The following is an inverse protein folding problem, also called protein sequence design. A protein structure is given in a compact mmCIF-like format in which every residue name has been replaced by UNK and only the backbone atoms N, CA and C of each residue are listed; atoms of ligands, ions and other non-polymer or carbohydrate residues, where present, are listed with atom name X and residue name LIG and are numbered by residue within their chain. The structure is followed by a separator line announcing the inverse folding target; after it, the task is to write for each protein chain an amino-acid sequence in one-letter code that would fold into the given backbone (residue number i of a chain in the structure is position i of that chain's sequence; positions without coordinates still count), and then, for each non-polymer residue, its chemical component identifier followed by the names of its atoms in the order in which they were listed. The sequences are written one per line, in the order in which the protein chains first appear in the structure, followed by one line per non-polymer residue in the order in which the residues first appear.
data_IF_935028131502
#
_entry.id   IF_935028131502
#
_cell.length_a   1.000
_cell.length_b   1.000
_cell.length_c   1.000
_cell.angle_alpha   90.00
_cell.angle_beta   90.00
_cell.angle_gamma   90.00
#
_symmetry.space_group_name_H-M   'P 1'
#
loop_
_entity.id
_entity.type
_entity.pdbx_description
1 polymer ?
#
# COMPACT_ATOMS: atom_id res chain seq x y z
N UNK A 1 12.60 -5.58 -27.94
CA UNK A 1 10.96 -5.85 -27.22
C UNK A 1 11.27 -6.85 -26.40
N UNK A 2 11.40 -7.89 -26.62
CA UNK A 2 11.25 -9.65 -25.38
C UNK A 2 12.36 -8.86 -24.13
N UNK A 3 14.09 -8.74 -24.79
CA UNK A 3 14.53 -8.72 -23.94
C UNK A 3 14.60 -7.64 -22.78
N UNK A 4 13.76 -6.57 -23.07
CA UNK A 4 13.57 -5.89 -22.28
C UNK A 4 12.65 -5.81 -21.37
N UNK A 5 11.34 -6.47 -21.74
CA UNK A 5 10.60 -6.96 -20.82
C UNK A 5 10.68 -7.92 -19.99
N UNK A 6 12.13 -8.54 -20.81
CA UNK A 6 12.51 -9.96 -19.56
C UNK A 6 13.72 -9.22 -18.17
N UNK A 7 14.27 -7.88 -18.87
CA UNK A 7 14.47 -7.75 -17.64
C UNK A 7 13.82 -6.61 -16.87
N UNK A 8 13.00 -6.07 -17.28
CA UNK A 8 12.22 -5.48 -16.51
C UNK A 8 10.93 -6.61 -15.51
N UNK A 9 10.90 -7.78 -15.87
CA UNK A 9 10.62 -8.86 -14.89
C UNK A 9 11.28 -9.54 -13.75
N UNK A 10 12.76 -9.25 -14.55
CA UNK A 10 13.52 -10.12 -13.26
C UNK A 10 14.19 -8.60 -12.55
N UNK A 11 14.05 -7.50 -12.47
CA UNK A 11 14.17 -6.44 -12.19
C UNK A 11 13.05 -5.94 -10.69
N UNK A 12 12.06 -6.41 -11.33
CA UNK A 12 10.67 -6.54 -10.33
C UNK A 12 11.00 -7.45 -9.28
N UNK A 13 11.11 -8.66 -10.47
CA UNK A 13 10.62 -10.11 -9.21
C UNK A 13 11.93 -10.04 -7.88
N UNK A 14 13.14 -9.44 -8.63
CA UNK A 14 13.71 -9.04 -6.82
C UNK A 14 14.10 -7.97 -6.45
N UNK A 15 13.00 -7.18 -6.54
CA UNK A 15 13.21 -5.43 -6.31
C UNK A 15 13.75 -4.80 -6.54
N UNK A 16 14.98 -5.19 -7.33
CA UNK A 16 16.10 -4.76 -7.18
C UNK A 16 16.50 -3.06 -7.70
N UNK A 17 15.26 -2.37 -8.03
CA UNK A 17 15.02 -0.89 -8.05
C UNK A 17 14.98 -0.20 -6.59
N UNK A 18 14.23 -1.12 -5.66
CA UNK A 18 13.95 -0.66 -4.43
C UNK A 18 15.45 -0.63 -3.94
N UNK A 19 15.67 -1.68 -3.88
CA UNK A 19 17.26 -2.13 -2.88
C UNK A 19 18.37 -0.70 -3.42
N UNK A 20 18.01 -0.79 -4.70
CA UNK A 20 19.48 0.26 -5.27
C UNK A 20 18.72 2.08 -5.22
N UNK A 21 17.38 1.94 -4.76
CA UNK A 21 17.02 3.67 -4.77
C UNK A 21 17.21 3.97 -2.47
N UNK A 22 17.09 2.12 -1.73
CA UNK A 22 17.55 2.74 -0.89
C UNK A 22 18.44 2.65 -0.33
N UNK A 23 19.90 2.13 -0.96
CA UNK A 23 21.24 2.06 -0.97
C UNK A 23 21.88 3.70 -0.82
N UNK A 24 21.16 4.15 -2.11
CA UNK A 24 21.24 5.63 -2.94
C UNK A 24 20.84 6.55 -2.42
N UNK A 25 19.84 7.06 -1.56
CA UNK A 25 19.22 7.48 -0.53
C UNK A 25 20.14 7.62 0.68
N UNK A 26 20.35 6.50 1.24
CA UNK A 26 21.87 6.29 2.21
C UNK A 26 22.74 6.93 2.07
N UNK A 27 23.42 6.59 0.44
CA UNK A 27 24.32 6.76 0.64
C UNK A 27 24.30 8.62 0.07
N UNK A 28 23.43 9.40 -0.52
CA UNK A 28 23.77 10.58 -0.62
C UNK A 28 22.70 11.51 0.76
N UNK A 29 22.17 10.84 1.71
CA UNK A 29 21.85 11.37 2.84
C UNK A 29 22.84 11.76 3.94
N UNK A 30 24.25 10.55 3.74
CA UNK A 30 25.47 10.51 4.65
C UNK A 30 26.43 11.21 3.97
N UNK A 31 26.93 10.97 2.86
CA UNK A 31 28.07 11.61 2.38
C UNK A 31 27.72 13.05 1.50
N UNK A 32 26.93 13.30 1.12
CA UNK A 32 26.15 15.10 0.64
C UNK A 32 24.95 15.45 1.18
N UNK A 33 24.85 16.09 2.61
CA UNK A 33 23.07 16.25 3.02
C UNK A 33 22.83 17.08 2.54
N UNK A 34 23.87 18.22 1.76
CA UNK A 34 23.28 19.31 1.23
C UNK A 34 22.52 18.72 -0.17
N UNK A 35 22.99 18.34 -0.80
CA UNK A 35 22.27 17.72 -2.10
C UNK A 35 21.49 17.00 -1.97
N UNK A 36 21.32 16.10 -0.80
CA UNK A 36 20.30 15.19 -0.54
C UNK A 36 18.82 16.16 -0.34
N UNK A 37 18.89 17.08 0.28
CA UNK A 37 18.17 18.50 0.64
C UNK A 37 17.71 18.79 -0.54
N UNK A 38 18.34 19.45 -1.12
CA UNK A 38 18.13 20.11 -2.48
C UNK A 38 17.46 19.09 -3.11
N UNK A 39 17.55 18.18 -3.77
CA UNK A 39 16.86 17.26 -4.08
C UNK A 39 16.04 16.95 -3.75
N UNK A 40 15.28 16.57 -2.34
CA UNK A 40 13.95 16.33 -1.79
C UNK A 40 13.24 17.70 -2.06
N UNK A 41 13.45 18.71 -1.88
CA UNK A 41 12.95 20.16 -2.28
C UNK A 41 13.28 20.86 -3.09
N UNK A 42 13.55 19.86 -4.49
CA UNK A 42 13.59 20.49 -5.90
C UNK A 42 12.17 20.74 -6.05
N UNK A 43 11.88 21.91 -6.49
CA UNK A 43 10.63 22.43 -7.02
C UNK A 43 10.82 22.06 -8.65
N UNK A 44 9.83 20.81 -8.69
CA UNK A 44 9.63 20.29 -10.53
C UNK A 44 9.02 20.97 -11.00
N UNK A 45 8.37 22.14 -10.98
CA UNK A 45 7.41 22.86 -11.67
C UNK A 45 7.76 24.91 -11.77
N UNK A 46 8.66 24.62 -10.82
CA UNK A 46 9.48 26.06 -10.74
C UNK A 46 8.74 26.83 -9.75
N UNK A 47 9.17 28.04 -9.36
CA UNK A 47 8.55 28.46 -7.82
C UNK A 47 6.98 29.23 -8.19
N UNK A 48 6.27 28.69 -8.72
CA UNK A 48 5.15 29.05 -9.07
C UNK A 48 3.63 28.18 -8.67
N UNK A 49 4.14 27.26 -9.01
CA UNK A 49 3.17 25.90 -8.39
C UNK A 49 2.89 25.43 -7.39
N UNK A 50 1.59 25.77 -6.56
CA UNK A 50 1.57 25.26 -5.34
C UNK A 50 0.26 24.94 -5.36
N UNK A 51 0.15 23.89 -4.66
CA UNK A 51 -0.92 22.88 -4.13
C UNK A 51 -1.42 22.88 -2.46
N UNK A 52 -2.70 23.80 -2.47
CA UNK A 52 -3.36 24.23 -0.86
C UNK A 52 -2.10 24.99 -0.34
N UNK A 53 -1.40 26.18 -1.04
CA UNK A 53 -0.03 26.39 -0.09
C UNK A 53 0.98 25.68 -0.11
N UNK A 54 0.79 24.56 0.06
CA UNK A 54 2.64 23.60 -0.44
C UNK A 54 2.93 23.51 -2.04
N UNK A 55 4.23 23.69 -1.57
CA UNK A 55 5.01 23.80 -3.03
C UNK A 55 5.60 22.57 -3.62
N UNK A 56 5.22 22.35 -4.99
CA UNK A 56 5.19 20.88 -5.74
C UNK A 56 6.65 20.74 -5.85
N UNK A 57 7.09 20.12 -4.56
CA UNK A 57 8.67 19.38 -4.77
C UNK A 57 8.47 18.20 -4.98
N UNK A 58 9.62 17.57 -5.29
CA UNK A 58 9.96 16.13 -5.43
C UNK A 58 9.59 15.43 -4.22
N UNK A 59 10.00 15.69 -3.05
CA UNK A 59 8.84 15.08 -1.79
C UNK A 59 7.53 15.30 -1.72
N UNK A 60 6.85 16.29 -2.37
CA UNK A 60 5.79 16.27 -2.29
C UNK A 60 5.06 15.30 -3.39
N UNK A 61 5.71 15.27 -4.54
CA UNK A 61 5.25 14.54 -5.71
C UNK A 61 5.59 13.04 -5.43
N UNK A 62 6.47 12.40 -4.77
CA UNK A 62 6.45 11.07 -4.12
C UNK A 62 5.67 11.12 -2.52
N UNK A 63 5.45 11.77 -1.82
CA UNK A 63 4.39 11.71 -0.58
C UNK A 63 3.00 11.61 -0.95
N UNK A 64 2.39 12.89 -1.75
CA UNK A 64 1.04 13.17 -1.95
C UNK A 64 0.61 12.35 -3.35
N UNK A 65 1.54 12.01 -3.83
CA UNK A 65 0.55 11.35 -5.22
C UNK A 65 1.19 9.63 -5.46
N UNK A 66 2.70 9.80 -5.55
CA UNK A 66 3.05 8.18 -5.40
C UNK A 66 2.98 7.35 -4.24
N UNK A 67 2.66 7.83 -3.02
CA UNK A 67 2.31 6.84 -2.20
C UNK A 67 0.71 7.03 -1.96
N UNK A 68 -0.39 7.87 -2.24
CA UNK A 68 -1.63 7.55 -2.38
C UNK A 68 -1.90 6.11 -3.78
N UNK A 69 -1.27 5.85 -4.62
CA UNK A 69 -0.87 4.75 -5.00
C UNK A 69 -0.93 3.56 -4.68
N UNK A 70 0.73 3.50 -3.66
CA UNK A 70 1.15 2.56 -3.26
C UNK A 70 0.09 2.52 -1.93
N UNK A 71 -0.35 3.00 -0.67
CA UNK A 71 -1.73 2.68 -0.35
C UNK A 71 -2.79 2.17 -0.87
N UNK A 72 -2.93 2.68 -1.92
CA UNK A 72 -4.02 2.16 -2.65
C UNK A 72 -3.89 0.70 -3.14
N UNK A 73 -2.81 0.42 -4.07
CA UNK A 73 -2.15 -0.93 -3.76
C UNK A 73 -2.31 -1.93 -2.44
N UNK A 74 -1.94 -1.54 -1.26
CA UNK A 74 -2.12 -2.47 -0.21
C UNK A 74 -3.62 -2.10 0.57
N UNK A 75 -4.71 -1.24 0.05
CA UNK A 75 -5.80 -1.33 0.45
C UNK A 75 -6.47 -2.27 -0.53
N UNK A 76 -6.20 -2.44 -1.70
CA UNK A 76 -6.78 -3.72 -2.67
C UNK A 76 -6.27 -4.99 -2.29
N UNK A 77 -5.21 -5.07 -1.92
CA UNK A 77 -4.69 -6.58 -1.45
C UNK A 77 -5.44 -6.89 0.37
N UNK A 78 -5.45 -5.88 1.26
CA UNK A 78 -6.52 -6.17 2.17
C UNK A 78 -7.71 -5.87 1.93
N UNK A 79 -8.40 -5.25 0.89
CA UNK A 79 -9.84 -5.57 0.54
C UNK A 79 -10.12 -7.47 0.09
N UNK A 80 -9.46 -7.26 -0.82
CA UNK A 80 -9.46 -8.83 -1.44
C UNK A 80 -9.19 -10.21 -0.27
N UNK A 81 -7.97 -10.06 0.68
CA UNK A 81 -7.75 -10.82 1.79
C UNK A 81 -9.19 -11.07 2.55
N UNK A 82 -9.99 -9.82 2.52
CA UNK A 82 -11.11 -10.06 3.49
C UNK A 82 -12.23 -10.13 2.74
N UNK A 83 -12.30 -10.66 1.37
CA UNK A 83 -13.26 -10.57 0.60
C UNK A 83 -13.89 -12.34 1.07
N UNK A 84 -15.02 -13.18 0.39
CA UNK A 84 -15.43 -14.25 0.43
C UNK A 84 -14.41 -14.78 -0.43
N UNK A 85 -13.93 -15.76 0.36
CA UNK A 85 -12.84 -16.54 -0.45
C UNK A 85 -11.57 -16.48 -0.61
N UNK A 86 -11.40 -14.90 0.04
CA UNK A 86 -9.70 -14.69 0.40
C UNK A 86 -9.27 -15.00 1.38
N UNK A 87 -7.97 -14.66 1.28
CA UNK A 87 -6.70 -15.62 2.79
C UNK A 87 -7.58 -15.45 4.17
N UNK A 88 -7.82 -14.11 4.63
CA UNK A 88 -8.18 -13.64 5.75
C UNK A 88 -9.80 -14.14 6.30
N UNK A 89 -10.54 -14.81 5.07
CA UNK A 89 -12.11 -15.07 5.11
C UNK A 89 -11.99 -16.82 4.87
N UNK A 90 -12.50 -17.27 6.02
CA UNK A 90 -13.04 -17.07 7.23
C UNK A 90 -12.00 -16.62 8.19
N UNK A 91 -12.98 -16.31 9.66
CA UNK A 91 -11.96 -14.74 10.62
C UNK A 91 -11.37 -15.88 11.32
N UNK A 92 -11.62 -17.39 11.07
CA UNK A 92 -10.93 -18.31 12.41
C UNK A 92 -9.54 -18.75 11.56
N UNK A 93 -9.19 -18.76 10.46
CA UNK A 93 -8.64 -18.87 9.73
C UNK A 93 -7.06 -17.46 9.71
N UNK A 94 -8.01 -16.25 10.04
CA UNK A 94 -6.92 -15.19 10.20
C UNK A 94 -6.32 -14.89 11.38
N UNK A 95 -6.85 -15.26 12.70
CA UNK A 95 -6.52 -15.47 14.24
C UNK A 95 -4.66 -15.30 13.75
N UNK A 96 -4.35 -16.83 13.98
CA UNK A 96 -3.02 -16.95 13.81
C UNK A 96 -1.83 -15.62 13.53
N UNK A 97 -2.54 -15.27 11.90
CA UNK A 97 -2.06 -14.30 11.17
C UNK A 97 -1.81 -13.02 11.93
N UNK A 98 -3.18 -12.79 12.86
CA UNK A 98 -3.53 -11.86 13.01
C UNK A 98 -2.81 -11.44 14.70
N UNK A 99 -3.17 -12.57 15.11
CA UNK A 99 -1.62 -12.19 16.49
C UNK A 99 -0.48 -12.41 16.23
N UNK A 100 -0.07 -12.82 15.18
CA UNK A 100 1.14 -12.66 14.83
C UNK A 100 2.09 -11.31 14.51
N UNK A 101 0.91 -10.84 13.99
CA UNK A 101 0.86 -9.47 13.49
C UNK A 101 1.11 -8.30 14.66
N UNK A 102 0.00 -8.42 15.39
CA UNK A 102 0.02 -7.81 16.62
C UNK A 102 1.29 -7.99 17.37
N UNK A 103 1.91 -9.04 17.85
CA UNK A 103 2.90 -9.25 18.31
C UNK A 103 3.89 -8.35 17.31
N UNK A 104 4.18 -8.71 16.15
CA UNK A 104 5.12 -7.96 15.87
C UNK A 104 5.12 -6.27 15.55
N UNK A 105 3.94 -5.83 15.78
CA UNK A 105 3.82 -4.17 16.03
C UNK A 105 4.19 -4.11 17.56
N UNK A 106 3.63 -4.88 18.90
CA UNK A 106 3.79 -4.72 19.91
C UNK A 106 5.01 -4.85 20.23
N UNK A 107 5.39 -5.65 20.03
CA UNK A 107 7.29 -6.36 20.64
C UNK A 107 8.05 -4.76 19.77
N UNK A 108 8.36 -4.69 19.12
CA UNK A 108 9.70 -3.56 18.11
C UNK A 108 9.02 -2.53 18.80
N UNK A 109 7.54 -1.95 19.16
CA UNK A 109 7.25 -0.64 19.39
C UNK A 109 7.49 -0.66 20.73
N UNK A 110 7.08 -1.64 21.68
CA UNK A 110 7.28 -2.21 22.84
C UNK A 110 8.98 -1.48 23.20
N UNK A 111 9.71 -2.39 22.44
CA UNK A 111 11.02 -2.17 22.85
C UNK A 111 11.86 -0.99 22.15
N UNK A 112 11.06 -0.34 21.21
CA UNK A 112 11.64 1.39 20.64
C UNK A 112 11.37 1.77 21.88
N UNK A 113 10.04 1.98 22.56
CA UNK A 113 9.93 3.16 23.67
C UNK A 113 10.72 2.83 24.85
N UNK A 114 10.91 1.29 25.15
CA UNK A 114 11.77 1.07 26.00
C UNK A 114 13.58 1.69 26.11
N UNK A 115 13.79 1.29 24.76
CA UNK A 115 15.17 1.59 24.29
C UNK A 115 15.35 3.30 24.36
N UNK A 116 14.02 3.99 24.36
CA UNK A 116 13.87 5.79 23.94
C UNK A 116 13.94 6.23 25.80
N UNK A 117 13.38 5.37 26.54
CA UNK A 117 12.83 5.72 27.84
C UNK A 117 14.72 5.53 28.53
N UNK A 118 15.17 4.79 27.93
CA UNK A 118 16.38 3.72 28.71
C UNK A 118 17.43 5.10 27.83
N UNK A 119 18.01 5.67 27.50
CA UNK A 119 18.51 6.20 26.63
C UNK A 119 18.46 7.70 26.91
N UNK A 120 16.90 8.21 26.30
CA UNK A 120 16.95 9.98 26.57
C UNK A 120 15.75 10.04 27.56
N UNK A 121 15.28 8.98 28.44
CA UNK A 121 14.15 8.92 29.55
C UNK A 121 15.21 10.39 30.28
N UNK A 122 14.67 11.52 30.44
CA UNK A 122 14.58 12.85 31.11
C UNK A 122 15.46 13.90 30.20
N UNK A 123 15.54 13.74 28.84
CA UNK A 123 15.97 14.99 28.62
C UNK A 123 15.28 15.23 27.09
N UNK A 124 15.22 16.48 26.80
CA UNK A 124 13.92 17.33 26.35
C UNK A 124 13.73 16.55 24.91
N UNK A 125 14.74 15.66 24.22
CA UNK A 125 14.88 14.76 23.35
C UNK A 125 13.93 14.13 23.04
N UNK A 126 13.26 13.37 24.42
CA UNK A 126 12.71 12.05 24.81
C UNK A 126 11.35 12.40 23.90
N UNK A 127 10.77 12.48 23.94
CA UNK A 127 9.40 13.60 23.15
C UNK A 127 9.49 13.51 21.61
N UNK A 128 10.65 13.77 20.85
CA UNK A 128 10.91 13.64 19.35
C UNK A 128 11.25 12.01 19.09
N UNK A 129 12.06 11.66 20.04
CA UNK A 129 12.77 10.52 19.38
C UNK A 129 11.56 9.40 19.82
N UNK A 130 10.52 9.57 20.85
CA UNK A 130 9.68 8.55 21.07
C UNK A 130 8.66 8.48 20.21
N UNK A 131 8.19 9.68 19.30
CA UNK A 131 7.29 10.01 18.28
C UNK A 131 7.47 9.11 17.26
N UNK A 132 9.42 8.52 17.17
CA UNK A 132 9.59 7.35 16.31
C UNK A 132 9.06 6.10 16.24
N UNK A 133 8.00 5.69 17.35
CA UNK A 133 7.59 4.54 17.74
C UNK A 133 6.98 3.37 16.45
N UNK A 134 6.44 4.18 15.87
CA UNK A 134 5.91 3.49 14.82
C UNK A 134 6.77 3.30 13.87
N UNK A 135 7.68 3.29 13.40
CA UNK A 135 8.90 3.50 12.74
C UNK A 135 9.09 1.77 12.45
N UNK A 136 9.51 1.23 13.44
CA UNK A 136 10.17 -0.50 13.43
C UNK A 136 8.58 -1.08 13.50
N UNK A 137 7.73 -0.44 13.49
CA UNK A 137 6.18 -1.85 13.40
C UNK A 137 5.95 -2.22 11.59
N UNK A 138 6.79 -1.34 10.94
CA UNK A 138 6.04 -1.67 9.48
C UNK A 138 6.96 -2.60 8.89
N UNK A 139 6.58 -3.66 7.76
CA UNK A 139 7.38 -4.61 7.40
C UNK A 139 7.40 -4.23 5.79
N UNK A 140 8.56 -4.19 4.91
CA UNK A 140 8.42 -4.54 3.40
C UNK A 140 8.09 -6.03 3.12
N UNK A 141 6.43 -6.36 3.05
CA UNK A 141 6.19 -7.40 1.66
C UNK A 141 7.22 -8.01 0.73
N UNK A 142 7.57 -7.25 0.10
CA UNK A 142 8.52 -7.44 -1.48
C UNK A 142 9.66 -7.90 -0.75
N UNK A 143 10.37 -7.43 0.05
CA UNK A 143 11.68 -8.11 0.68
C UNK A 143 11.67 -9.21 1.29
N UNK A 144 10.97 -9.37 2.41
CA UNK A 144 9.94 -10.22 3.67
C UNK A 144 9.65 -11.69 2.19
N UNK A 145 9.00 -11.65 1.63
CA UNK A 145 8.70 -12.26 0.98
C UNK A 145 9.68 -12.83 -0.55
N UNK A 146 10.58 -12.12 -0.97
CA UNK A 146 11.90 -12.75 -1.57
C UNK A 146 12.54 -13.51 -0.49
N UNK A 147 12.74 -12.77 0.60
CA UNK A 147 13.74 -13.78 1.51
C UNK A 147 13.19 -14.68 1.99
N UNK A 148 11.73 -15.04 2.05
CA UNK A 148 11.12 -16.37 2.58
C UNK A 148 11.04 -17.04 1.17
N UNK A 149 10.73 -16.62 -0.07
CA UNK A 149 10.82 -17.66 -0.84
C UNK A 149 12.23 -18.56 -1.34
N UNK A 150 13.57 -17.44 -0.99
CA UNK A 150 14.77 -18.04 -0.92
C UNK A 150 14.82 -18.75 0.21
N UNK A 151 14.57 -19.08 1.19
CA UNK A 151 14.86 -19.47 2.03
C UNK A 151 13.98 -21.02 2.85
N UNK A 152 13.01 -21.30 1.85
CA UNK A 152 11.68 -21.90 2.00
C UNK A 152 11.27 -22.76 0.85
N UNK A 153 11.76 -21.97 -0.68
CA UNK A 153 11.48 -22.25 -1.92
C UNK A 153 9.93 -21.67 -2.40
N UNK A 154 9.42 -21.95 -3.55
CA UNK A 154 8.00 -21.30 -4.06
C UNK A 154 6.94 -22.36 -3.18
N UNK A 155 5.81 -22.21 -2.95
CA UNK A 155 4.68 -22.88 -2.65
C UNK A 155 4.61 -23.56 -1.04
N UNK A 156 5.92 -22.98 -0.08
CA UNK A 156 5.81 -23.60 0.63
C UNK A 156 4.75 -23.16 2.52
N UNK A 157 3.98 -23.59 3.10
CA UNK A 157 3.11 -22.75 3.54
C UNK A 157 3.49 -21.47 4.44
N UNK A 158 5.29 -21.42 4.73
CA UNK A 158 5.79 -20.36 5.58
C UNK A 158 5.86 -19.02 4.61
N UNK A 159 5.61 -19.19 3.44
CA UNK A 159 5.57 -18.23 2.71
C UNK A 159 4.27 -17.51 2.75
N UNK A 160 3.12 -18.46 2.09
CA UNK A 160 1.92 -18.14 2.27
C UNK A 160 1.66 -17.56 3.64
N UNK A 161 1.94 -17.89 4.76
CA UNK A 161 1.69 -17.36 5.82
C UNK A 161 2.68 -16.06 6.40
N UNK A 162 3.52 -15.56 5.67
CA UNK A 162 4.24 -14.57 5.78
C UNK A 162 3.94 -13.31 4.81
N UNK A 163 3.01 -13.74 3.94
CA UNK A 163 2.24 -13.04 2.67
C UNK A 163 1.16 -12.01 3.85
N UNK A 164 0.19 -13.41 4.37
CA UNK A 164 -0.70 -13.12 5.77
C UNK A 164 -0.77 -11.98 6.44
N UNK A 165 0.68 -12.37 7.31
CA UNK A 165 1.02 -12.05 8.35
C UNK A 165 1.15 -10.30 7.63
N UNK A 166 1.79 -9.94 6.67
CA UNK A 166 2.65 -8.92 5.84
C UNK A 166 1.53 -7.58 5.52
N UNK A 167 0.01 -8.54 4.85
CA UNK A 167 -1.32 -7.73 4.76
C UNK A 167 -1.35 -7.61 5.86
N UNK A 168 -1.65 -8.02 7.13
CA UNK A 168 -2.13 -7.59 8.21
C UNK A 168 -1.77 -6.75 8.81
N UNK A 169 -0.60 -6.53 8.81
CA UNK A 169 0.63 -5.40 9.21
C UNK A 169 0.32 -4.06 8.28
N UNK A 170 0.35 -4.14 7.23
CA UNK A 170 -0.36 -3.33 6.31
C UNK A 170 -1.41 -2.68 6.24
N UNK A 171 -1.93 -3.34 7.29
CA UNK A 171 -3.20 -2.74 7.14
C UNK A 171 -3.51 -1.90 8.95
N UNK A 172 -2.69 -2.59 9.81
CA UNK A 172 -2.69 -1.85 11.04
C UNK A 172 -1.31 -1.07 10.79
N UNK A 173 -0.65 -0.75 10.33
CA UNK A 173 0.41 0.42 9.68
C UNK A 173 -0.40 1.45 9.23
N UNK A 174 -1.14 1.27 8.41
CA UNK A 174 -2.25 2.00 7.95
C UNK A 174 -3.35 3.05 9.19
N UNK A 175 -3.83 2.19 9.91
CA UNK A 175 -4.36 2.90 10.94
C UNK A 175 -3.38 3.44 12.44
N UNK A 176 -2.59 3.04 12.05
CA UNK A 176 -1.10 3.40 13.07
C UNK A 176 -1.12 5.47 12.31
N UNK A 177 -0.73 5.03 11.18
CA UNK A 177 -0.36 5.92 10.49
C UNK A 177 -1.67 6.96 10.69
N UNK A 178 -2.97 6.75 10.38
CA UNK A 178 -4.29 7.47 10.00
C UNK A 178 -4.76 7.97 11.63
N UNK A 179 -4.18 7.53 12.60
CA UNK A 179 -4.37 8.32 14.02
C UNK A 179 -3.70 8.94 14.77
N UNK A 180 -1.97 8.26 14.51
CA UNK A 180 -0.71 9.09 15.44
C UNK A 180 -0.28 9.98 14.91
N UNK A 181 -0.25 10.08 13.35
CA UNK A 181 0.61 10.71 12.78
C UNK A 181 0.27 11.86 11.79
N UNK A 182 -1.07 12.80 12.14
CA UNK A 182 -1.49 13.69 11.64
C UNK A 182 -0.05 15.08 11.38
N UNK A 183 -1.03 15.50 10.90
CA UNK A 183 0.25 16.78 9.95
C UNK A 183 0.74 17.70 11.22
N UNK A 184 1.53 18.02 11.73
CA UNK A 184 2.39 18.03 13.15
C UNK A 184 2.15 20.37 13.04
N UNK A 185 2.24 20.31 11.34
CA UNK A 185 1.94 21.69 11.41
C UNK A 185 0.88 22.48 11.54
N UNK A 186 -0.14 21.72 11.12
CA UNK A 186 -1.44 22.45 10.88
C UNK A 186 -2.46 21.16 11.72
N UNK A 187 -2.88 22.09 12.24
CA UNK A 187 -3.75 21.79 13.42
C UNK A 187 -5.45 21.18 12.64
N UNK A 188 -6.10 20.08 12.68
CA UNK A 188 -6.83 18.89 11.97
C UNK A 188 -7.69 19.88 11.79
N UNK A 189 -8.23 19.98 10.67
CA UNK A 189 -10.08 20.59 10.26
C UNK A 189 -10.59 19.51 9.70
N UNK A 190 -11.32 18.91 11.42
CA UNK A 190 -12.78 17.67 10.77
C UNK A 190 -13.42 17.97 9.87
N UNK A 191 -14.11 19.40 9.42
CA UNK A 191 -14.87 19.65 8.44
C UNK A 191 -14.28 19.50 7.11
N UNK A 192 -13.13 19.12 6.69
CA UNK A 192 -12.74 18.41 5.37
C UNK A 192 -12.72 17.34 5.17
N UNK A 193 -12.84 16.45 6.46
CA UNK A 193 -13.81 15.04 5.91
C UNK A 193 -14.56 14.91 5.41
N UNK A 194 -15.74 15.96 5.79
CA UNK A 194 -16.81 15.83 4.73
C UNK A 194 -16.66 15.58 3.18
N UNK A 195 -15.44 16.18 2.75
CA UNK A 195 -15.01 15.84 1.11
C UNK A 195 -14.19 14.90 1.05
N UNK A 196 -13.73 13.92 2.01
CA UNK A 196 -13.70 12.43 2.09
C UNK A 196 -14.97 11.85 2.63
N UNK A 197 -15.93 11.94 2.70
CA UNK A 197 -17.07 11.49 2.48
C UNK A 197 -18.07 11.79 1.62
N UNK A 198 -18.18 12.66 0.99
CA UNK A 198 -18.21 12.81 -0.39
C UNK A 198 -17.91 11.79 -1.10
N UNK A 199 -16.50 12.13 -1.67
CA UNK A 199 -15.33 11.26 -2.04
C UNK A 199 -15.78 9.84 -2.15
N UNK A 200 -15.88 9.22 -1.18
CA UNK A 200 -16.87 7.83 -0.36
C UNK A 200 -18.18 7.38 -1.08
N UNK A 201 -18.80 8.96 -1.09
CA UNK A 201 -20.62 8.88 -1.38
C UNK A 201 -20.38 8.62 -2.75
N UNK A 202 -19.31 9.07 -3.55
CA UNK A 202 -19.08 9.06 -4.73
C UNK A 202 -18.60 8.04 -5.46
N UNK A 203 -17.95 7.10 -4.90
CA UNK A 203 -17.27 5.80 -5.16
C UNK A 203 -18.41 4.88 -5.01
N UNK A 204 -19.63 4.91 -3.72
CA UNK A 204 -20.73 4.06 -3.82
C UNK A 204 -21.77 3.87 -4.96
N UNK A 205 -21.62 5.47 -4.93
CA UNK A 205 -22.51 5.58 -6.46
C UNK A 205 -22.01 4.86 -7.55
N UNK A 206 -21.28 5.10 -8.18
CA UNK A 206 -20.52 4.80 -8.83
C UNK A 206 -20.66 2.72 -9.11
N UNK A 207 -20.56 2.59 -7.74
CA UNK A 207 -20.48 1.21 -7.81
C UNK A 207 -21.89 0.88 -8.17
N UNK A 208 -23.11 1.36 -7.35
CA UNK A 208 -24.47 1.27 -7.44
C UNK A 208 -24.75 1.24 -8.80
N UNK A 209 -24.02 2.36 -9.69
CA UNK A 209 -24.18 2.43 -11.34
C UNK A 209 -24.13 1.59 -12.26
N UNK A 210 -22.79 0.71 -11.43
CA UNK A 210 -22.03 -1.02 -11.91
C UNK A 210 -21.22 0.06 -12.83
N UNK A 211 -20.49 1.15 -13.09
CA UNK A 211 -19.37 1.62 -13.57
C UNK A 211 -18.16 0.77 -13.15
N UNK A 212 -17.83 0.05 -14.25
CA UNK A 212 -16.32 -0.70 -13.69
C UNK A 212 -15.05 -0.24 -15.02
N UNK A 213 -14.93 1.17 -14.58
CA UNK A 213 -14.35 2.32 -14.91
C UNK A 213 -13.12 2.46 -14.14
N UNK A 214 -12.07 1.89 -13.49
CA UNK A 214 -11.30 2.18 -12.53
C UNK A 214 -10.37 3.38 -12.48
N UNK A 215 -10.41 3.96 -13.37
CA UNK A 215 -10.41 5.64 -13.83
C UNK A 215 -11.16 6.60 -12.47
N UNK A 216 -12.32 6.54 -13.14
CA UNK A 216 -13.42 7.02 -12.55
C UNK A 216 -13.62 7.25 -11.03
N UNK A 217 -12.76 6.20 -10.20
CA UNK A 217 -12.96 5.87 -8.95
C UNK A 217 -11.54 6.84 -8.50
N UNK A 218 -10.54 6.26 -9.03
CA UNK A 218 -8.83 7.08 -8.53
C UNK A 218 -9.22 8.65 -8.96
N UNK A 219 -10.00 9.28 -9.95
CA UNK A 219 -9.72 10.45 -10.52
C UNK A 219 -10.98 11.48 -9.69
N UNK A 220 -12.10 11.24 -10.02
CA UNK A 220 -13.43 11.72 -8.88
C UNK A 220 -13.30 11.24 -7.50
N UNK A 221 -13.59 10.05 -6.92
CA UNK A 221 -13.84 9.24 -5.60
C UNK A 221 -12.49 9.60 -5.39
N UNK A 222 -11.54 9.42 -5.46
CA UNK A 222 -10.00 9.11 -5.19
C UNK A 222 -9.77 10.92 -4.64
N UNK A 223 -9.82 11.96 -6.10
CA UNK A 223 -9.11 13.02 -6.12
C UNK A 223 -9.99 14.26 -5.05
N UNK A 224 -11.70 13.67 -4.78
CA UNK A 224 -12.46 13.90 -3.97
C UNK A 224 -11.66 13.89 -2.10
N UNK A 225 -11.57 12.65 -1.92
CA UNK A 225 -10.52 12.01 -1.18
C UNK A 225 -9.47 12.71 -0.30
N UNK A 226 -8.79 13.04 -1.65
CA UNK A 226 -7.36 13.32 -1.53
C UNK A 226 -7.27 14.93 -0.83
N UNK A 227 -8.13 15.33 -1.51
CA UNK A 227 -8.29 16.98 -1.30
C UNK A 227 -8.93 17.42 -0.06
N UNK A 228 -10.05 16.05 0.34
CA UNK A 228 -10.37 16.17 1.53
C UNK A 228 -9.29 15.91 3.04
N UNK A 229 -8.74 14.98 2.78
CA UNK A 229 -7.74 14.75 3.61
C UNK A 229 -6.67 15.73 3.94
N UNK A 230 -5.66 16.49 2.78
CA UNK A 230 -4.89 17.30 2.67
C UNK A 230 -5.11 18.59 3.17
N UNK A 231 -6.66 18.86 3.19
CA UNK A 231 -6.95 20.22 3.92
C UNK A 231 -7.86 19.95 5.02
N UNK A 232 -7.96 18.14 5.67
CA UNK A 232 -7.89 17.97 7.07
C UNK A 232 -6.73 18.21 7.81
N UNK A 233 -5.09 18.48 7.41
CA UNK A 233 -4.21 17.70 8.34
C UNK A 233 -4.17 16.45 8.28
N UNK A 234 -4.72 15.53 7.71
CA UNK A 234 -4.59 14.23 8.01
C UNK A 234 -3.72 13.73 6.52
N UNK A 235 -2.90 12.52 6.71
CA UNK A 235 -2.01 12.21 5.49
C UNK A 235 -2.67 11.81 4.13
N UNK A 236 -2.41 12.55 3.04
CA UNK A 236 -3.54 12.83 1.88
C UNK A 236 -3.04 11.33 1.09
N UNK A 237 -1.86 10.77 1.45
CA UNK A 237 -1.49 9.44 0.98
C UNK A 237 -1.85 8.22 0.99
N UNK A 238 -3.23 8.52 2.37
CA UNK A 238 -4.60 7.48 2.53
C UNK A 238 -5.69 7.52 1.51
N UNK A 239 -5.76 8.70 1.01
CA UNK A 239 -7.03 8.91 0.17
C UNK A 239 -7.63 7.62 -0.85
N UNK A 240 -6.16 6.56 -1.31
CA UNK A 240 -7.49 5.71 -2.34
C UNK A 240 -7.52 4.39 -1.01
N UNK A 241 -7.28 4.84 0.36
CA UNK A 241 -7.39 3.37 0.91
C UNK A 241 -8.92 3.47 1.40
N UNK A 242 -9.59 4.36 1.88
CA UNK A 242 -11.23 4.75 2.01
C UNK A 242 -11.45 4.38 0.60
N UNK A 243 -11.35 4.63 -0.88
CA UNK A 243 -11.85 4.50 -2.14
C UNK A 243 -11.93 3.09 -2.47
N UNK A 244 -10.81 2.34 -2.30
CA UNK A 244 -10.53 1.11 -3.09
C UNK A 244 -11.42 0.19 -2.83
N UNK A 245 -11.98 -0.11 -1.23
CA UNK A 245 -13.00 -1.10 -1.09
C UNK A 245 -14.61 -0.85 -1.80
N UNK A 246 -14.54 0.46 -2.84
CA UNK A 246 -15.75 0.71 -3.24
C UNK A 246 -15.34 0.25 -4.83
N UNK A 247 -14.70 0.14 -4.96
CA UNK A 247 -13.98 -0.29 -6.58
C UNK A 247 -14.52 -2.30 -6.97
N UNK A 248 -15.69 -2.33 -7.66
CA UNK A 248 -16.06 -3.63 -8.50
C UNK A 248 -15.06 -4.49 -8.21
N UNK A 249 -15.32 -5.90 -7.41
CA UNK A 249 -14.63 -6.83 -7.28
C UNK A 249 -15.41 -7.76 -7.78
N UNK A 250 -14.67 -8.89 -8.51
CA UNK A 250 -15.74 -9.82 -9.20
C UNK A 250 -15.94 -10.48 -7.66
N UNK A 251 -17.32 -10.83 -7.07
CA UNK A 251 -17.02 -11.85 -6.83
C UNK A 251 -17.07 -13.14 -7.46
N UNK A 252 -15.98 -13.73 -7.04
CA UNK A 252 -15.95 -14.85 -7.87
C UNK A 252 -16.70 -15.94 -7.53
N UNK A 253 -17.79 -15.97 -8.43
CA UNK A 253 -18.68 -16.93 -8.59
C UNK A 253 -18.44 -18.09 -8.75
N UNK A 254 -17.69 -18.80 -8.51
CA UNK A 254 -17.07 -20.04 -9.11
C UNK A 254 -18.25 -21.08 -9.94
N UNK A 255 -18.60 -20.57 -10.93
CA UNK A 255 -19.42 -20.91 -11.96
C UNK A 255 -19.42 -22.37 -12.26
N UNK A 256 -20.59 -23.31 -12.28
CA UNK A 256 -20.18 -24.66 -12.36
C UNK A 256 -19.12 -25.35 -13.09
N UNK A 257 -17.87 -24.72 -14.07
CA UNK A 257 -17.02 -24.96 -14.76
C UNK A 257 -16.06 -24.82 -13.91
N UNK A 258 -15.36 -23.94 -13.05
CA UNK A 258 -14.59 -23.70 -12.13
C UNK A 258 -14.58 -25.06 -11.25
N UNK A 259 -15.72 -25.16 -10.54
CA UNK A 259 -16.02 -26.59 -9.77
C UNK A 259 -15.49 -28.10 -10.29
N UNK A 260 -15.86 -27.98 -11.83
CA UNK A 260 -15.16 -29.18 -12.30
C UNK A 260 -13.85 -29.55 -12.32
N UNK A 261 -13.25 -28.11 -12.78
CA UNK A 261 -11.32 -27.84 -12.87
C UNK A 261 -10.84 -28.24 -11.86
N UNK A 262 -11.66 -28.53 -10.71
CA UNK A 262 -10.78 -28.78 -9.15
C UNK A 262 -11.37 -30.19 -8.67
N UNK A 263 -12.29 -30.98 -9.48
CA UNK A 263 -11.96 -32.49 -9.36
C UNK A 263 -11.55 -33.14 -10.25
N UNK A 264 -10.79 -33.04 -11.38
CA UNK A 264 -10.23 -33.79 -12.18
C UNK A 264 -8.94 -33.19 -12.53
N UNK A 265 -7.98 -33.86 -11.97
CA UNK A 265 -5.87 -33.39 -11.72
C UNK A 265 -5.82 -35.14 -12.82
N UNK A 266 -6.16 -34.59 -13.87
CA UNK A 266 -5.32 -35.70 -15.43
C UNK A 266 -3.99 -34.62 -15.96
N UNK A 267 -3.31 -35.42 -16.63
CA UNK A 267 -2.16 -34.24 -17.13
C UNK A 267 -2.88 -33.61 -18.58
N UNK A 268 -2.66 -32.06 -18.70
CA UNK A 268 -3.23 -31.44 -19.66
C UNK A 268 -2.45 -31.75 -20.75
N UNK A 269 -2.51 -31.78 -21.88
CA UNK A 269 -1.64 -31.68 -23.34
C UNK A 269 -1.98 -30.30 -23.71
N UNK A 270 -0.27 -30.21 -24.66
CA UNK A 270 -0.05 -28.85 -24.89
C UNK A 270 -1.87 -28.77 -26.04
N UNK A 271 -2.34 -27.56 -26.03
CA UNK A 271 -3.42 -27.33 -27.48
C UNK A 271 -3.33 -25.67 -27.13
N UNK A 272 -3.04 -24.87 -27.99
CA UNK A 272 -3.12 -23.57 -27.87
C UNK A 272 -4.96 -23.13 -28.14
N UNK A 273 -5.45 -23.41 -27.02
CA UNK A 273 -6.98 -22.25 -27.53
C UNK A 273 -6.80 -21.07 -26.55
N UNK A 274 -7.46 -20.02 -27.68
CA UNK A 274 -7.42 -18.93 -27.30
C UNK A 274 -8.71 -18.55 -26.54
N UNK A 275 -8.15 -18.09 -25.45
CA UNK A 275 -8.85 -18.17 -23.83
C UNK A 275 -9.74 -16.13 -24.17
N UNK A 276 -10.59 -16.42 -24.50
CA UNK A 276 -11.88 -15.26 -24.53
C UNK A 276 -11.35 -14.09 -23.62
N UNK A 277 -11.18 -13.11 -24.06
CA UNK A 277 -10.80 -12.12 -23.19
C UNK A 277 -11.47 -12.19 -21.91
N UNK A 278 -10.73 -12.43 -20.98
CA UNK A 278 -11.26 -12.47 -19.36
C UNK A 278 -12.02 -11.62 -19.11
N UNK A 279 -13.44 -11.00 -18.63
CA UNK A 279 -13.58 -9.57 -18.01
C UNK A 279 -12.75 -9.20 -16.85
N UNK A 280 -11.71 -8.54 -16.96
CA UNK A 280 -10.96 -8.13 -15.71
C UNK A 280 -11.96 -7.15 -15.03
N UNK A 281 -12.42 -7.19 -13.35
CA UNK A 281 -13.00 -6.10 -12.63
C UNK A 281 -12.12 -4.88 -12.96
N UNK A 282 -12.47 -3.87 -12.67
CA UNK A 282 -12.12 -2.73 -12.16
C UNK A 282 -10.47 -2.53 -11.15
N UNK A 283 -11.27 -3.59 -9.83
CA UNK A 283 -10.42 -3.77 -9.05
C UNK A 283 -8.78 -4.61 -9.44
N UNK A 284 -8.79 -5.10 -10.78
CA UNK A 284 -7.84 -5.79 -10.54
C UNK A 284 -7.15 -5.73 -11.99
N UNK A 285 -8.24 -4.58 -12.73
CA UNK A 285 -7.03 -3.65 -13.07
C UNK A 285 -6.51 -2.65 -12.85
N UNK A 286 -6.99 -2.01 -12.48
CA UNK A 286 -5.79 -1.02 -11.61
C UNK A 286 -4.55 -1.85 -10.80
N UNK A 287 -4.72 -2.52 -10.20
CA UNK A 287 -3.24 -3.58 -9.70
C UNK A 287 -2.28 -3.59 -10.99
N UNK A 288 -3.33 -4.23 -12.09
CA UNK A 288 -2.20 -4.76 -13.52
C UNK A 288 -1.58 -3.40 -14.06
N UNK A 289 -2.26 -2.56 -14.25
CA UNK A 289 -1.79 -1.12 -14.88
C UNK A 289 -0.88 -0.39 -14.17
N UNK A 290 -1.01 -0.50 -12.80
CA UNK A 290 0.22 0.64 -11.80
C UNK A 290 1.39 -0.40 -11.62
N UNK A 291 1.18 -1.52 -11.60
CA UNK A 291 2.87 -2.36 -11.89
C UNK A 291 3.52 -2.30 -12.94
N UNK A 292 2.77 -1.61 -14.06
CA UNK A 292 3.46 -1.34 -15.35
C UNK A 292 4.41 0.14 -15.31
N UNK A 293 3.78 0.81 -14.26
CA UNK A 293 4.55 2.04 -14.02
C UNK A 293 5.81 1.71 -12.62
#
# INVERSE_FOLDING_TARGET
LIQARQLIQVLQEYSIPLIIGVVAGLAFANIDHHFYEELVDYRVFGSGVEVFGRPVTSHFIINEIFMVFFFGIAAKEITQSILPGGALNPIPRAINPLMGTLGGVIGPAGLYLLLTWVFYGGTDDFSVVANGWGIPTATDIALAWLVARLAFGNGHPAVNFLLLLAVADDAIGLGIIAVFYPDPEHPVQPAWLLLTGAGMATAYALRRSKVNSWPAYILIAGGLSWAGLAKSSIEPALALVVIVPFLPSTEIDPGPASQKAHQGVGPRRHGEGMVPAVYRPALERFEHQLKLF
#
